data_IF_841805133588
#
_entry.id   IF_841805133588
#
_cell.length_a   1.000
_cell.length_b   1.000
_cell.length_c   1.000
_cell.angle_alpha   90.00
_cell.angle_beta   90.00
_cell.angle_gamma   90.00
#
_symmetry.space_group_name_H-M   'P 1'
#
loop_
_entity.id
_entity.type
_entity.pdbx_description
1 polymer ?
#
# COMPACT_ATOMS: atom_id res chain seq x y z
N UNK A 1 -6.28 -6.33 -12.55
CA UNK A 1 -7.34 -6.97 -11.42
C UNK A 1 -6.48 -7.92 -9.94
N UNK A 2 -7.47 -7.73 -8.84
CA UNK A 2 -7.08 -8.17 -7.79
C UNK A 2 -6.06 -9.31 -8.00
N UNK A 3 -6.99 -10.39 -8.75
CA UNK A 3 -6.88 -11.78 -9.09
C UNK A 3 -5.10 -11.86 -9.34
N UNK A 4 -4.75 -10.82 -10.27
CA UNK A 4 -3.36 -10.72 -10.82
C UNK A 4 -2.36 -10.74 -10.00
N UNK A 5 -2.49 -10.64 -9.04
CA UNK A 5 -2.07 -10.69 -8.09
C UNK A 5 -1.60 -11.61 -6.63
N UNK A 6 -0.61 -12.03 -6.41
CA UNK A 6 -0.38 -13.53 -5.45
C UNK A 6 -0.90 -12.51 -3.80
N UNK A 7 -1.22 -13.51 -3.21
CA UNK A 7 -1.52 -13.04 -2.10
C UNK A 7 -0.87 -12.79 -1.16
N UNK A 8 0.80 -12.84 -1.49
CA UNK A 8 1.71 -12.44 -0.66
C UNK A 8 2.64 -11.26 -1.58
N UNK A 9 2.79 -9.74 -1.26
CA UNK A 9 3.33 -9.18 -2.06
C UNK A 9 4.80 -8.44 -1.49
N UNK A 10 5.71 -7.53 -2.18
CA UNK A 10 6.82 -7.00 -1.79
C UNK A 10 5.75 -6.01 -1.78
N UNK A 11 7.26 -4.91 -1.99
CA UNK A 11 6.62 -3.40 -1.85
C UNK A 11 6.46 -2.78 -3.20
N UNK A 12 7.01 -3.56 -4.00
CA UNK A 12 7.16 -3.45 -5.37
C UNK A 12 6.08 -3.39 -6.02
N UNK A 13 5.54 -4.51 -5.68
CA UNK A 13 4.14 -5.11 -6.51
C UNK A 13 2.87 -4.36 -5.21
N UNK A 14 2.95 -3.81 -4.23
CA UNK A 14 1.94 -3.10 -3.63
C UNK A 14 2.38 -1.68 -4.27
N UNK A 15 3.00 -0.72 -4.74
CA UNK A 15 3.47 0.20 -5.79
C UNK A 15 2.51 -0.31 -6.50
N UNK A 16 3.03 -0.81 -7.39
CA UNK A 16 2.12 -1.11 -8.83
C UNK A 16 0.80 -1.14 -8.69
N UNK A 17 0.55 -1.92 -7.82
CA UNK A 17 -1.51 -2.26 -7.77
C UNK A 17 -1.60 -0.42 -6.75
N UNK A 18 -1.02 0.02 -6.21
CA UNK A 18 -1.69 1.02 -5.85
C UNK A 18 -1.37 2.67 -6.47
N UNK A 19 -0.50 1.92 -7.25
CA UNK A 19 -0.34 3.03 -8.51
C UNK A 19 0.61 4.24 -8.07
N UNK A 20 1.43 3.98 -6.98
CA UNK A 20 2.20 4.95 -6.31
C UNK A 20 3.84 5.08 -6.40
N UNK A 21 4.46 5.45 -5.81
CA UNK A 21 5.82 5.43 -5.49
C UNK A 21 6.63 4.31 -4.36
N UNK A 22 7.47 3.11 -4.73
CA UNK A 22 7.71 1.90 -3.95
C UNK A 22 8.26 2.85 -2.66
N UNK A 23 9.06 3.91 -2.66
CA UNK A 23 9.50 4.36 -1.85
C UNK A 23 8.39 5.07 -0.70
N UNK A 24 7.57 5.39 -1.65
CA UNK A 24 5.90 6.01 0.00
C UNK A 24 5.50 4.52 0.43
N UNK A 25 5.63 3.79 -0.33
CA UNK A 25 5.47 2.43 0.20
C UNK A 25 5.72 1.51 1.45
N UNK A 26 7.35 2.18 1.03
CA UNK A 26 8.20 1.40 2.09
C UNK A 26 8.22 2.93 3.49
N UNK A 27 7.57 4.21 3.10
CA UNK A 27 7.56 4.68 4.19
C UNK A 27 6.52 4.41 5.13
N UNK A 28 5.71 4.14 4.59
CA UNK A 28 3.88 3.64 5.40
C UNK A 28 4.10 2.60 5.80
N UNK A 29 5.09 1.33 4.99
CA UNK A 29 5.14 0.36 6.21
C UNK A 29 6.06 0.37 7.23
N UNK A 30 7.16 1.36 7.22
CA UNK A 30 8.07 1.43 8.13
C UNK A 30 7.43 2.04 9.25
N UNK A 31 6.35 3.00 9.48
CA UNK A 31 5.80 3.88 9.79
C UNK A 31 4.69 3.22 10.10
N UNK A 32 4.18 2.12 10.01
CA UNK A 32 2.97 0.82 10.68
C UNK A 32 1.61 1.31 9.72
N UNK A 33 1.74 2.56 9.25
CA UNK A 33 -0.31 2.71 8.45
C UNK A 33 -0.38 1.59 7.19
N UNK A 34 0.65 0.90 6.85
CA UNK A 34 0.33 -0.61 5.99
C UNK A 34 1.06 -1.53 6.68
N UNK A 35 -0.04 -2.43 7.21
CA UNK A 35 0.30 -3.44 7.12
C UNK A 35 1.45 -4.39 6.76
N UNK A 36 2.53 -4.51 7.24
CA UNK A 36 4.00 -5.16 6.32
C UNK A 36 4.35 -5.85 7.04
N UNK A 37 5.70 -7.13 6.96
CA UNK A 37 5.75 -8.02 7.99
C UNK A 37 7.20 -8.39 7.16
N UNK A 38 7.80 -8.93 7.76
CA UNK A 38 9.57 -9.50 7.58
C UNK A 38 9.38 -10.56 8.10
N UNK A 39 10.14 -11.66 7.05
CA UNK A 39 11.05 -12.98 7.34
C UNK A 39 11.82 -12.72 8.57
N UNK A 40 12.36 -14.08 9.05
CA UNK A 40 13.29 -13.58 9.95
C UNK A 40 14.57 -13.40 9.85
N UNK A 41 15.10 -12.96 9.81
CA UNK A 41 16.79 -12.19 9.41
C UNK A 41 16.80 -11.71 7.58
N UNK A 42 15.17 -11.54 7.22
CA UNK A 42 15.26 -10.61 6.15
C UNK A 42 14.82 -9.03 6.27
N UNK A 43 14.91 -8.27 5.16
CA UNK A 43 14.78 -6.89 4.74
C UNK A 43 13.90 -6.11 4.65
N UNK A 44 13.34 -7.36 3.29
CA UNK A 44 11.99 -6.71 2.53
C UNK A 44 10.96 -7.17 3.45
N UNK A 45 10.39 -6.42 2.69
CA UNK A 45 8.76 -6.18 3.71
C UNK A 45 7.83 -7.12 2.46
N UNK A 46 7.01 -7.90 3.48
CA UNK A 46 5.91 -8.82 2.82
C UNK A 46 4.71 -7.86 3.29
N UNK A 47 3.63 -7.72 2.10
CA UNK A 47 2.27 -7.68 2.65
C UNK A 47 1.20 -8.63 1.92
N UNK A 48 0.44 -8.51 2.87
CA UNK A 48 -0.70 -9.41 2.56
C UNK A 48 -1.68 -8.59 1.23
N UNK A 49 -2.46 -8.87 0.39
CA UNK A 49 -2.97 -8.76 -0.54
C UNK A 49 -4.20 -7.58 0.04
N UNK A 50 -5.05 -8.60 0.39
CA UNK A 50 -6.04 -8.40 1.23
C UNK A 50 -5.93 -7.44 2.11
N UNK A 51 -4.69 -7.48 2.78
CA UNK A 51 -4.78 -6.30 4.06
C UNK A 51 -4.62 -4.88 3.29
N UNK A 52 -3.53 -5.42 2.10
CA UNK A 52 -3.84 -3.75 1.45
C UNK A 52 -5.17 -2.63 0.89
N UNK A 53 -5.63 -4.37 0.88
CA UNK A 53 -7.38 -3.74 0.24
C UNK A 53 -7.95 -2.82 1.32
N UNK A 54 -7.58 -3.69 1.95
CA UNK A 54 -8.49 -3.42 3.41
C UNK A 54 -7.53 -1.70 3.89
N UNK A 55 -6.43 -1.09 3.49
CA UNK A 55 -6.53 -0.33 3.72
C UNK A 55 -6.45 0.99 3.24
N UNK A 56 -7.08 0.46 1.98
CA UNK A 56 -6.97 1.31 0.84
C UNK A 56 -8.55 1.55 0.88
N UNK A 57 -9.11 0.97 1.14
CA UNK A 57 -10.74 0.99 1.50
C UNK A 57 -10.63 1.87 3.08
N UNK A 58 -10.27 1.60 4.03
CA UNK A 58 -10.28 2.56 5.13
C UNK A 58 -9.72 3.78 5.20
N UNK A 59 -9.30 4.18 3.69
CA UNK A 59 -9.45 5.90 2.87
C UNK A 59 -10.01 6.11 2.49
N UNK A 60 -11.41 5.97 2.39
CA UNK A 60 -11.88 6.70 1.02
C UNK A 60 -12.02 8.57 0.50
N UNK A 61 -12.05 8.83 -0.36
CA UNK A 61 -11.86 9.70 -0.70
C UNK A 61 -12.84 11.05 -0.49
N UNK A 62 -13.69 10.28 0.09
CA UNK A 62 -14.19 11.12 0.86
C UNK A 62 -13.92 11.75 1.96
N UNK A 63 -13.02 11.43 2.58
CA UNK A 63 -12.64 11.78 3.81
C UNK A 63 -11.07 12.45 3.37
N UNK A 64 -10.97 12.66 2.34
CA UNK A 64 -9.75 13.47 1.83
C UNK A 64 -10.19 15.09 1.79
N UNK A 65 -9.44 15.82 2.39
CA UNK A 65 -9.40 17.32 2.42
C UNK A 65 -9.46 17.88 0.96
N UNK A 66 -10.49 19.14 1.05
CA UNK A 66 -10.80 19.63 -0.14
C UNK A 66 -9.34 20.04 -1.24
N UNK A 67 -8.21 20.76 -0.39
CA UNK A 67 -7.58 20.68 -1.23
C UNK A 67 -6.65 19.91 -1.96
N UNK A 68 -6.82 18.48 -1.54
CA UNK A 68 -6.19 17.59 -2.71
C UNK A 68 -7.08 17.17 -3.26
N UNK A 69 -8.11 17.67 -3.79
CA UNK A 69 -8.46 17.84 -4.84
C UNK A 69 -8.40 18.20 -5.84
N UNK A 70 -7.57 19.43 -5.88
CA UNK A 70 -7.04 20.10 -6.95
C UNK A 70 -5.96 19.72 -7.48
N UNK A 71 -5.35 18.79 -6.53
CA UNK A 71 -4.67 18.22 -7.82
C UNK A 71 -5.04 16.91 -8.51
N UNK A 72 -5.65 16.88 -8.75
CA UNK A 72 -6.45 16.08 -9.41
C UNK A 72 -5.79 16.13 -10.91
N UNK A 73 -5.76 16.87 -11.47
CA UNK A 73 -5.82 17.06 -12.34
C UNK A 73 -6.20 16.53 -13.36
#
# INVERSE_FOLDING_TARGET
MAEDYPPILDAAQVAEMLSMNVQMVRMYAREGRIPAYRLPGGRAYKFFRDEVFEFLKAHPASEVPEDEEINVE
#
